data_IF_971671207476
#
_entry.id   IF_971671207476
#
_cell.length_a   1.000
_cell.length_b   1.000
_cell.length_c   1.000
_cell.angle_alpha   90.00
_cell.angle_beta   90.00
_cell.angle_gamma   90.00
#
_symmetry.space_group_name_H-M   'P 1'
#
loop_
_entity.id
_entity.type
_entity.pdbx_description
1 polymer ?
#
# COMPACT_ATOMS: atom_id res chain seq x y z
N UNK A 1 -8.83 -3.57 -18.51
CA UNK A 1 -7.82 -3.30 -18.54
C UNK A 1 -6.91 -5.02 -18.47
N UNK A 2 -5.68 -4.79 -18.75
CA UNK A 2 -5.21 -6.10 -18.93
C UNK A 2 -4.12 -5.92 -17.65
N UNK A 3 -4.60 -5.75 -16.65
CA UNK A 3 -3.65 -5.70 -15.29
C UNK A 3 -3.51 -7.22 -14.60
N UNK A 4 -2.03 -7.55 -13.76
CA UNK A 4 -1.77 -8.52 -13.26
C UNK A 4 -2.73 -8.99 -12.48
N UNK A 5 -2.68 -10.50 -12.17
CA UNK A 5 -3.67 -10.65 -11.13
C UNK A 5 -3.22 -10.40 -9.38
N UNK A 6 -1.88 -10.13 -9.35
CA UNK A 6 -1.31 -9.57 -8.02
C UNK A 6 -1.77 -8.03 -7.92
N UNK A 7 -1.58 -7.17 -8.92
CA UNK A 7 -2.13 -5.98 -9.06
C UNK A 7 -3.47 -5.50 -9.06
N UNK A 8 -4.19 -6.53 -9.83
CA UNK A 8 -5.84 -6.57 -9.43
C UNK A 8 -6.40 -7.09 -8.29
N UNK A 9 -5.62 -7.78 -7.22
CA UNK A 9 -5.98 -8.13 -5.74
C UNK A 9 -5.28 -6.97 -4.84
N UNK A 10 -4.09 -6.58 -5.35
CA UNK A 10 -3.70 -5.38 -4.31
C UNK A 10 -5.07 -4.27 -4.52
N UNK A 11 -5.28 -4.21 -5.51
CA UNK A 11 -6.47 -2.70 -5.88
C UNK A 11 -7.49 -2.90 -5.11
N UNK A 12 -8.10 -4.48 -5.59
CA UNK A 12 -9.33 -4.49 -4.61
C UNK A 12 -9.19 -4.14 -3.17
N UNK A 13 -8.17 -5.17 -2.31
CA UNK A 13 -8.04 -4.45 -0.96
C UNK A 13 -7.64 -3.63 -0.60
N UNK A 14 -7.02 -2.50 -1.28
CA UNK A 14 -6.84 -1.44 -0.69
C UNK A 14 -8.26 -0.54 -1.24
N UNK A 15 -8.48 -0.61 -2.29
CA UNK A 15 -10.35 0.00 -2.26
C UNK A 15 -11.43 -0.44 -0.97
N UNK A 16 -11.15 -1.59 -0.73
CA UNK A 16 -12.28 -2.29 0.10
C UNK A 16 -11.24 -1.84 1.94
N UNK A 17 -10.43 -1.29 1.93
CA UNK A 17 -9.71 -1.17 3.00
C UNK A 17 -10.08 0.51 3.58
N UNK A 18 -9.80 1.25 2.34
CA UNK A 18 -9.95 2.95 2.48
C UNK A 18 -11.94 3.50 2.45
N UNK A 19 -12.45 2.92 1.53
CA UNK A 19 -14.00 3.31 1.49
C UNK A 19 -14.43 2.29 3.06
N UNK A 20 -13.67 1.58 3.44
CA UNK A 20 -14.59 0.59 4.66
C UNK A 20 -13.75 1.84 6.13
N UNK A 21 -12.95 2.71 5.90
CA UNK A 21 -12.47 3.48 7.01
C UNK A 21 -11.56 2.84 7.91
N UNK A 22 -11.08 1.82 7.25
CA UNK A 22 -9.86 0.48 7.77
C UNK A 22 -8.41 0.75 7.29
N UNK A 23 -7.92 1.69 6.64
CA UNK A 23 -6.90 2.34 6.36
C UNK A 23 -6.01 2.92 7.59
N UNK A 24 -5.29 2.32 7.82
CA UNK A 24 -4.27 3.27 9.10
C UNK A 24 -2.85 2.90 9.27
N UNK A 25 -2.17 4.10 8.49
CA UNK A 25 -0.66 4.05 8.72
C UNK A 25 0.12 4.12 9.87
N UNK A 26 -0.59 4.19 11.15
CA UNK A 26 0.08 3.79 12.35
C UNK A 26 -0.01 2.26 12.72
N UNK A 27 -0.67 1.63 11.77
CA UNK A 27 -0.85 -0.29 12.44
C UNK A 27 -0.18 -0.80 11.51
N UNK A 28 0.37 -1.97 11.77
CA UNK A 28 1.35 -2.57 10.46
C UNK A 28 0.44 -3.88 10.30
N UNK A 29 -1.21 -4.11 10.65
CA UNK A 29 -2.19 -4.71 9.82
C UNK A 29 -3.08 -3.84 9.04
N UNK A 30 -3.14 -2.65 9.13
CA UNK A 30 -4.32 -1.74 8.67
C UNK A 30 -3.66 -1.21 7.60
N UNK A 31 -2.39 -0.83 7.56
CA UNK A 31 -1.77 0.56 6.62
C UNK A 31 -1.77 -0.28 5.20
N UNK A 32 -1.29 0.50 4.53
CA UNK A 32 -1.16 0.03 2.81
C UNK A 32 -0.42 -2.00 2.34
N UNK A 33 0.66 -1.64 3.09
CA UNK A 33 1.05 -3.61 3.36
C UNK A 33 0.42 -4.40 4.08
N UNK A 34 -0.02 -3.92 5.19
CA UNK A 34 -0.96 -4.70 6.17
C UNK A 34 -2.25 -5.08 5.34
N UNK A 35 -3.09 -4.05 4.36
CA UNK A 35 -4.14 -4.57 3.57
C UNK A 35 -4.05 -5.41 2.39
N UNK A 36 -2.70 -5.67 1.73
CA UNK A 36 -2.33 -6.08 0.73
C UNK A 36 -1.97 -7.48 0.90
N UNK A 37 -1.43 -7.63 2.44
CA UNK A 37 -1.08 -9.27 2.80
C UNK A 37 -2.27 -9.82 3.81
N UNK A 38 -3.44 -9.52 3.74
CA UNK A 38 -4.57 -9.58 4.02
C UNK A 38 -4.42 -9.43 5.68
N UNK A 39 -4.37 -8.39 6.45
CA UNK A 39 -4.07 -7.86 7.09
C UNK A 39 -2.57 -8.67 8.19
N UNK A 40 -2.20 -9.60 7.90
CA UNK A 40 -0.97 -10.05 8.29
C UNK A 40 -0.12 -8.82 8.96
N UNK A 41 0.94 -9.03 10.14
CA UNK A 41 2.22 -7.97 10.57
C UNK A 41 3.35 -8.72 9.87
N UNK A 42 3.72 -9.75 9.88
CA UNK A 42 4.97 -11.03 9.88
C UNK A 42 5.80 -9.93 9.06
N UNK A 43 5.01 -9.40 7.75
CA UNK A 43 5.86 -8.57 6.69
C UNK A 43 6.45 -7.46 7.76
N UNK A 44 6.22 -7.02 8.86
CA UNK A 44 7.02 -5.91 9.49
C UNK A 44 8.67 -6.70 9.76
N UNK A 45 8.90 -7.96 10.23
CA UNK A 45 10.45 -8.81 10.35
C UNK A 45 11.00 -8.96 9.25
N UNK A 46 10.53 -8.07 8.13
CA UNK A 46 11.39 -8.31 7.01
C UNK A 46 12.79 -6.90 6.86
N UNK A 47 12.30 -5.47 7.64
CA UNK A 47 13.52 -4.63 7.93
C UNK A 47 13.35 -4.98 9.89
N UNK A 48 14.40 -4.38 10.04
CA UNK A 48 14.73 -4.28 11.76
C UNK A 48 14.03 -2.91 11.95
N UNK A 49 13.56 -2.07 10.79
CA UNK A 49 13.26 -0.62 11.73
C UNK A 49 11.86 -0.57 10.79
N UNK A 50 10.98 0.24 11.37
CA UNK A 50 9.59 0.58 10.48
C UNK A 50 9.92 1.56 9.35
N UNK A 51 9.39 1.24 7.84
CA UNK A 51 9.61 2.17 7.06
C UNK A 51 11.01 2.05 5.91
N UNK A 52 12.30 1.25 6.54
CA UNK A 52 13.75 1.45 6.72
C UNK A 52 13.37 -0.45 4.74
N UNK A 53 14.20 0.70 3.86
CA UNK A 53 14.34 -0.63 2.66
C UNK A 53 15.59 -1.32 2.93
N UNK A 54 16.11 -1.23 4.31
CA UNK A 54 16.90 -2.20 4.82
C UNK A 54 16.25 -3.56 5.22
N UNK A 55 16.65 -4.73 4.26
CA UNK A 55 16.23 -5.94 4.81
C UNK A 55 17.17 -6.51 6.22
N UNK A 56 16.39 -6.81 7.04
CA UNK A 56 16.71 -7.63 8.48
C UNK A 56 17.13 -9.03 7.70
N UNK A 57 18.00 -9.94 8.72
CA UNK A 57 18.76 -11.40 8.37
C UNK A 57 17.17 -12.30 7.74
N UNK A 58 16.07 -11.75 8.53
CA UNK A 58 14.70 -13.10 7.91
C UNK A 58 14.53 -12.04 6.52
N UNK A 59 14.79 -10.98 6.59
CA UNK A 59 14.60 -10.12 5.05
C UNK A 59 15.36 -11.10 3.73
N UNK A 60 16.87 -10.52 4.55
CA UNK A 60 17.52 -11.18 3.34
C UNK A 60 17.39 -12.70 3.00
N UNK A 61 17.15 -13.64 3.84
CA UNK A 61 17.27 -15.14 3.67
C UNK A 61 15.75 -15.46 2.54
N UNK A 62 14.46 -14.57 2.75
CA UNK A 62 13.76 -14.76 2.09
C UNK A 62 13.64 -14.15 0.64
N UNK A 63 14.44 -13.10 0.97
CA UNK A 63 15.13 -12.37 -0.43
C UNK A 63 15.63 -13.30 -1.46
N UNK A 64 16.70 -13.64 -1.31
CA UNK A 64 17.75 -14.51 -1.72
C UNK A 64 17.05 -16.01 -2.06
N UNK A 65 15.93 -16.31 -1.59
CA UNK A 65 14.79 -17.76 -1.44
C UNK A 65 13.86 -17.54 -2.69
N UNK A 66 13.62 -15.94 -3.19
CA UNK A 66 12.80 -15.87 -4.56
C UNK A 66 11.56 -15.62 -3.69
N UNK A 67 11.20 -16.02 -2.23
CA UNK A 67 9.96 -15.79 -1.89
C UNK A 67 9.10 -14.84 -2.00
N UNK A 68 7.85 -15.17 -2.08
CA UNK A 68 6.72 -13.79 -2.38
C UNK A 68 5.25 -13.78 -1.47
N UNK A 69 5.20 -12.74 -0.92
CA UNK A 69 4.27 -12.57 -0.13
C UNK A 69 2.74 -11.91 -1.06
N UNK A 70 1.92 -13.00 -1.10
CA UNK A 70 0.86 -12.26 -2.54
C UNK A 70 1.52 -11.82 -3.76
N UNK A 71 2.50 -12.38 -4.48
CA UNK A 71 3.29 -11.74 -5.36
C UNK A 71 4.41 -10.45 -5.14
N UNK A 72 4.61 -10.20 -4.12
CA UNK A 72 5.39 -9.43 -3.89
C UNK A 72 6.62 -10.23 -3.41
N UNK A 73 8.09 -9.50 -3.44
CA UNK A 73 9.52 -9.81 -2.76
C UNK A 73 9.27 -8.82 -1.43
N UNK A 74 9.89 -9.38 -1.06
CA UNK A 74 10.17 -8.71 0.18
C UNK A 74 10.67 -7.68 0.40
N UNK A 75 11.98 -6.90 -0.76
CA UNK A 75 12.19 -5.79 -0.86
C UNK A 75 11.26 -4.91 -1.68
N UNK A 76 9.78 -5.74 -2.52
CA UNK A 76 8.62 -4.56 -3.07
C UNK A 76 7.95 -4.48 -1.49
N UNK A 77 8.04 -5.03 -1.08
CA UNK A 77 6.93 -4.79 0.32
C UNK A 77 7.81 -3.95 0.87
N UNK A 78 8.47 -4.16 1.26
CA UNK A 78 9.40 -2.59 2.06
C UNK A 78 9.16 -1.73 1.04
N UNK A 79 9.28 -1.32 0.07
CA UNK A 79 8.80 -0.05 -0.89
C UNK A 79 8.15 0.05 -0.67
N UNK A 80 6.74 -0.31 -1.27
CA UNK A 80 5.45 -0.13 -0.71
C UNK A 80 5.03 1.08 0.60
N UNK A 81 5.36 -0.18 1.66
CA UNK A 81 5.02 1.02 2.97
C UNK A 81 6.16 1.69 3.39
N UNK A 82 6.97 2.05 2.54
CA UNK A 82 7.95 3.17 2.62
C UNK A 82 6.91 4.48 1.94
N UNK A 83 6.97 3.79 0.62
CA UNK A 83 6.00 5.13 -0.22
C UNK A 83 4.88 5.96 0.75
N UNK A 84 3.90 4.62 1.36
CA UNK A 84 3.00 4.58 1.82
C UNK A 84 3.20 5.63 3.29
N UNK A 85 3.98 4.93 3.93
CA UNK A 85 4.32 6.47 5.45
C UNK A 85 4.87 7.42 4.53
N UNK A 86 5.88 7.40 3.57
CA UNK A 86 6.41 8.94 3.27
C UNK A 86 5.34 9.94 2.75
N UNK A 87 4.28 9.09 1.72
CA UNK A 87 2.94 9.98 1.55
C UNK A 87 2.09 10.04 2.61
N UNK A 88 1.72 9.83 3.47
CA UNK A 88 1.16 10.20 4.56
C UNK A 88 2.07 11.52 5.45
N UNK A 89 3.45 11.73 5.18
CA UNK A 89 4.03 13.08 5.99
C UNK A 89 4.99 11.94 7.25
N UNK A 90 5.14 10.84 7.07
CA UNK A 90 5.62 10.22 8.36
C UNK A 90 7.27 10.37 7.56
N UNK A 91 8.25 10.80 8.55
CA UNK A 91 9.37 10.42 8.18
C UNK A 91 10.15 9.86 8.67
N UNK A 92 10.45 8.59 7.59
CA UNK A 92 10.90 7.57 7.33
C UNK A 92 12.45 7.26 7.74
N UNK A 93 13.19 5.75 8.16
CA UNK A 93 12.62 5.30 8.93
C UNK A 93 12.00 5.62 10.42
N UNK A 94 11.09 5.00 10.47
CA UNK A 94 9.92 5.79 11.98
C UNK A 94 10.65 5.65 13.29
N UNK A 95 11.14 6.80 13.56
CA UNK A 95 12.18 6.94 15.22
C UNK A 95 11.02 7.85 15.80
N UNK A 96 10.89 7.46 17.66
CA UNK A 96 10.09 7.89 18.46
C UNK A 96 10.68 9.62 18.60
N UNK A 97 11.49 9.88 17.85
CA UNK A 97 12.03 11.41 18.04
C UNK A 97 11.34 12.25 16.99
N UNK A 98 10.96 11.60 15.45
CA UNK A 98 10.33 12.33 14.46
C UNK A 98 9.03 12.59 15.10
N UNK A 99 9.22 14.15 14.14
CA UNK A 99 7.14 14.88 14.61
C UNK A 99 6.25 14.10 14.04
N UNK A 100 5.43 13.23 14.57
CA UNK A 100 4.23 12.63 13.67
C UNK A 100 3.22 14.27 12.88
N UNK A 101 3.10 13.26 11.96
CA UNK A 101 2.51 14.39 10.90
C UNK A 101 0.97 15.09 11.23
N UNK A 102 0.49 15.69 11.40
CA UNK A 102 -0.78 16.19 11.70
C UNK A 102 -1.60 15.61 10.88
N UNK A 103 -2.63 14.98 11.49
CA UNK A 103 -3.63 14.60 10.48
C UNK A 103 -3.82 13.09 9.66
N UNK A 104 -2.61 12.06 10.20
CA UNK A 104 -2.06 11.21 9.25
C UNK A 104 -3.48 9.70 8.53
N UNK A 105 -4.61 10.09 9.33
CA UNK A 105 -5.71 9.13 8.93
C UNK A 105 -6.60 10.25 8.07
N UNK A 106 -6.34 11.69 7.86
CA UNK A 106 -7.32 12.38 7.24
C UNK A 106 -7.65 12.05 5.94
N UNK A 107 -9.01 11.86 4.97
CA UNK A 107 -8.83 11.32 3.80
C UNK A 107 -8.73 11.53 3.05
N UNK A 108 -8.00 12.96 2.83
CA UNK A 108 -7.35 13.61 1.49
C UNK A 108 -5.79 12.72 1.71
N UNK A 109 -4.99 12.60 2.91
CA UNK A 109 -4.11 12.28 3.66
C UNK A 109 -3.71 10.73 2.90
N UNK A 110 -4.97 9.87 3.20
CA UNK A 110 -5.21 8.43 2.45
C UNK A 110 -5.05 8.43 1.34
N UNK A 111 -5.88 9.30 0.82
CA UNK A 111 -6.21 9.09 -0.26
C UNK A 111 -4.70 9.47 -1.52
N UNK A 112 -3.62 10.45 -1.31
CA UNK A 112 -2.49 10.35 -1.77
C UNK A 112 -1.28 9.59 -1.57
N UNK A 113 -1.81 9.21 -0.11
CA UNK A 113 -0.74 7.59 0.08
C UNK A 113 -1.27 6.79 -0.66
N UNK A 114 -2.24 6.45 -1.14
CA UNK A 114 -3.02 4.92 -1.76
C UNK A 114 -2.54 5.51 -3.64
N UNK A 115 -2.65 6.72 -3.76
CA UNK A 115 -2.20 7.23 -5.18
C UNK A 115 -0.81 6.77 -5.31
N UNK A 116 0.01 6.93 -4.35
CA UNK A 116 1.23 7.00 -4.42
C UNK A 116 1.56 5.62 -4.25
N UNK A 117 0.56 4.41 -4.20
CA UNK A 117 1.40 2.82 -3.68
C UNK A 117 0.84 2.54 -4.93
N UNK A 118 -0.10 3.20 -5.83
CA UNK A 118 -0.40 2.33 -6.67
C UNK A 118 0.09 2.49 -7.90
N UNK A 119 0.92 3.90 -8.16
CA UNK A 119 1.81 4.42 -9.20
C UNK A 119 3.18 3.51 -9.15
N UNK A 120 3.55 2.82 -7.36
CA UNK A 120 4.42 1.87 -7.58
C UNK A 120 4.00 0.71 -7.64
N UNK A 121 2.96 0.19 -7.26
CA UNK A 121 2.86 -1.14 -7.87
C UNK A 121 2.01 -1.26 -9.33
N UNK A 122 1.91 0.02 -10.12
CA UNK A 122 2.03 -0.28 -11.23
C UNK A 122 3.39 -0.34 -12.40
N UNK A 123 4.26 0.08 -11.44
CA UNK A 123 5.53 0.30 -12.00
C UNK A 123 6.74 -1.20 -11.84
N UNK A 124 5.71 -1.54 -10.70
CA UNK A 124 6.39 -3.04 -10.31
C UNK A 124 5.74 -4.02 -11.55
N UNK A 125 4.69 -3.66 -11.78
CA UNK A 125 4.28 -4.88 -13.19
C UNK A 125 4.63 -4.17 -14.65
N UNK A 126 4.98 -3.55 -14.49
CA UNK A 126 5.45 -2.47 -15.69
C UNK A 126 3.88 -2.18 -16.66
N UNK A 127 2.70 -2.03 -15.64
CA UNK A 127 1.54 -1.50 -16.16
C UNK A 127 1.86 0.42 -16.28
N UNK A 128 1.42 0.93 -17.50
CA UNK A 128 1.14 2.63 -17.26
C UNK A 128 0.36 3.12 -16.08
N UNK A 129 0.38 3.61 -15.10
CA UNK A 129 -0.29 4.46 -14.64
C UNK A 129 -1.19 5.14 -15.25
N UNK A 130 -2.07 4.83 -15.15
CA UNK A 130 -3.23 5.83 -15.74
C UNK A 130 -4.12 6.21 -15.08
N UNK A 131 -4.46 7.36 -14.87
CA UNK A 131 -4.93 8.38 -13.65
C UNK A 131 -6.53 7.71 -13.37
N UNK A 132 -6.85 6.77 -14.89
CA UNK A 132 -8.64 6.68 -13.96
C UNK A 132 -8.44 5.70 -12.74
N UNK A 133 -7.02 5.19 -11.77
CA UNK A 133 -7.35 4.83 -10.92
C UNK A 133 -7.40 5.17 -9.73
N UNK A 134 -7.36 6.75 -9.67
CA UNK A 134 -7.31 7.48 -8.44
C UNK A 134 -8.98 8.21 -8.19
N UNK A 135 -9.81 8.29 -9.76
CA UNK A 135 -11.30 7.99 -9.62
C UNK A 135 -11.90 6.88 -8.45
N UNK A 136 -10.53 5.83 -8.37
CA UNK A 136 -11.50 4.81 -7.47
C UNK A 136 -11.53 4.92 -6.24
N UNK A 137 -11.27 6.22 -5.58
CA UNK A 137 -10.88 6.58 -4.30
C UNK A 137 -11.35 7.63 -3.92
N UNK A 138 -12.20 8.62 -5.42
CA UNK A 138 -12.91 9.44 -5.18
C UNK A 138 -13.77 8.86 -4.58
N UNK A 139 -14.44 10.14 -3.12
CA UNK A 139 -15.84 9.95 -2.67
C UNK A 139 -16.62 11.13 -2.56
N UNK A 140 -18.09 11.04 -2.48
CA UNK A 140 -18.54 12.43 -2.14
C UNK A 140 -19.26 11.82 -0.82
N UNK A 141 -19.54 12.84 0.03
CA UNK A 141 -20.49 12.66 1.13
C UNK A 141 -19.93 11.13 1.81
N UNK A 142 -18.54 10.75 1.76
CA UNK A 142 -18.66 9.49 2.38
C UNK A 142 -18.85 8.13 1.76
N UNK A 143 -19.19 8.31 0.43
CA UNK A 143 -19.34 7.22 -0.44
C UNK A 143 -19.07 7.10 -1.92
N UNK A 144 -18.24 5.85 -2.49
CA UNK A 144 -17.16 5.56 -3.39
C UNK A 144 -18.57 6.58 -4.50
N UNK A 145 -17.39 7.24 -5.38
CA UNK A 145 -18.20 8.15 -6.68
C UNK A 145 -18.32 6.69 -7.48
N UNK A 146 -17.34 5.98 -7.50
CA UNK A 146 -17.08 4.90 -8.83
C UNK A 146 -16.47 3.58 -7.96
N UNK A 147 -17.54 2.67 -8.24
CA UNK A 147 -17.40 1.31 -7.59
C UNK A 147 -16.78 0.15 -8.73
N UNK A 148 -16.16 -0.69 -8.05
CA UNK A 148 -14.65 -1.42 -8.47
C UNK A 148 -15.54 -2.19 -10.05
N UNK A 149 -16.83 -2.98 -9.49
CA UNK A 149 -17.57 -3.26 -10.64
C UNK A 149 -17.62 -2.24 -12.07
N UNK A 150 -17.43 -1.05 -12.00
CA UNK A 150 -17.50 -0.08 -13.12
C UNK A 150 -16.13 -0.35 -13.47
N UNK A 151 -14.77 -0.98 -13.06
CA UNK A 151 -13.56 -1.03 -13.80
C UNK A 151 -13.04 -2.08 -13.97
N UNK A 152 -13.65 -2.91 -13.36
CA UNK A 152 -13.56 -4.97 -13.69
C UNK A 152 -14.45 -4.93 -14.98
N UNK A 153 -16.14 -4.89 -14.82
CA UNK A 153 -16.72 -4.92 -16.67
C UNK A 153 -16.33 -4.45 -17.38
N UNK A 154 -15.24 -3.95 -17.99
CA UNK A 154 -14.71 -3.48 -19.25
C UNK A 154 -13.63 -5.06 -19.36
N UNK A 155 -13.80 -6.21 -18.75
CA UNK A 155 -13.09 -7.47 -19.25
C UNK A 155 -14.05 -8.36 -19.91
#
# INVERSE_FOLDING_TARGET
MKTTQRLEQALIKLYNAYHNNRLNPEDCTACAVGNILDNHDSWKHLSNQHGSLELSYVGRVHQNLGRKFNGYTPQEILQIEKVFLDACGFKTPLCHYNPKPQNPTSNEVLFDGLCKVIELLCALDNVPYIMDYSKLFEQENGEPIYHLETFLAEI
#
